data_IF_574258973149
#
_entry.id   IF_574258973149
#
_cell.length_a   1.000
_cell.length_b   1.000
_cell.length_c   1.000
_cell.angle_alpha   90.00
_cell.angle_beta   90.00
_cell.angle_gamma   90.00
#
_symmetry.space_group_name_H-M   'P 1'
#
loop_
_entity.id
_entity.type
_entity.pdbx_description
1 polymer ?
#
# COMPACT_ATOMS: atom_id res chain seq x y z
N UNK A 1 -30.40 -11.73 -5.43
CA UNK A 1 -28.99 -11.70 -5.25
C UNK A 1 -28.24 -12.38 -5.72
N UNK A 2 -27.48 -12.30 -6.55
CA UNK A 2 -26.74 -13.29 -6.56
C UNK A 2 -25.22 -13.68 -5.99
N UNK A 3 -25.63 -15.30 -5.64
CA UNK A 3 -24.62 -15.32 -4.95
C UNK A 3 -23.55 -15.42 -4.65
N UNK A 4 -22.85 -14.54 -4.56
CA UNK A 4 -21.06 -13.87 -4.57
C UNK A 4 -20.22 -15.55 -3.96
N UNK A 5 -19.70 -16.01 -4.29
CA UNK A 5 -18.93 -17.22 -3.80
C UNK A 5 -17.58 -16.76 -3.38
N UNK A 6 -17.52 -15.98 -2.27
CA UNK A 6 -16.36 -15.18 -2.10
C UNK A 6 -15.04 -16.09 -1.49
N UNK A 7 -14.51 -16.33 -1.58
CA UNK A 7 -13.42 -17.67 -1.11
C UNK A 7 -12.73 -16.92 -0.12
N UNK A 8 -11.63 -16.34 -0.27
CA UNK A 8 -10.23 -15.96 0.83
C UNK A 8 -10.22 -14.56 0.63
N UNK A 9 -10.47 -13.83 1.58
CA UNK A 9 -9.60 -12.68 1.90
C UNK A 9 -8.86 -12.61 1.88
N UNK A 10 -7.88 -11.25 1.58
CA UNK A 10 -6.49 -11.42 1.69
C UNK A 10 -6.32 -9.58 2.51
N UNK A 11 -4.98 -9.52 3.36
CA UNK A 11 -4.89 -8.53 3.95
C UNK A 11 -3.39 -8.19 3.62
N UNK A 12 -2.65 -7.23 3.30
CA UNK A 12 -1.71 -6.27 3.17
C UNK A 12 -1.43 -5.49 4.15
N UNK A 13 -0.37 -6.03 5.11
CA UNK A 13 0.28 -5.27 6.39
C UNK A 13 1.45 -4.44 5.72
N UNK A 14 1.52 -3.53 6.37
CA UNK A 14 2.73 -2.36 6.35
C UNK A 14 3.62 -2.96 7.17
N UNK A 15 4.64 -3.66 7.24
CA UNK A 15 6.19 -3.38 7.83
C UNK A 15 6.75 -2.14 7.84
N UNK A 16 6.95 -1.37 7.02
CA UNK A 16 7.56 0.22 7.49
C UNK A 16 6.93 0.69 8.41
N UNK A 17 5.92 1.20 8.89
CA UNK A 17 4.97 1.75 9.68
C UNK A 17 5.24 1.07 11.11
N UNK A 18 5.06 -0.67 10.70
CA UNK A 18 5.44 -1.47 11.88
C UNK A 18 6.39 -1.21 12.73
N UNK A 19 7.83 -1.18 11.80
CA UNK A 19 8.86 -1.02 12.26
C UNK A 19 9.47 0.32 12.94
N UNK A 20 8.51 1.75 12.07
CA UNK A 20 8.73 2.78 12.89
C UNK A 20 8.36 2.75 14.52
N UNK A 21 6.86 2.61 14.30
CA UNK A 21 6.32 2.71 15.86
C UNK A 21 7.42 1.98 16.82
N UNK A 22 8.34 1.54 16.35
CA UNK A 22 8.99 0.35 17.52
C UNK A 22 10.52 1.19 17.14
N UNK A 23 10.24 2.48 16.87
CA UNK A 23 11.16 3.15 17.28
C UNK A 23 12.74 2.88 15.99
N UNK A 24 12.59 2.73 14.77
CA UNK A 24 13.42 2.21 14.36
C UNK A 24 13.41 3.17 12.87
N UNK A 25 14.30 3.84 11.90
CA UNK A 25 14.41 5.10 11.01
C UNK A 25 14.62 4.60 9.96
N UNK A 26 13.00 3.91 9.33
CA UNK A 26 13.30 2.89 8.51
C UNK A 26 12.52 3.70 7.08
N UNK A 27 12.57 4.76 6.77
CA UNK A 27 12.00 5.11 5.48
C UNK A 27 13.04 6.60 5.47
N UNK A 28 13.76 6.80 3.96
CA UNK A 28 14.76 7.42 4.04
C UNK A 28 14.17 7.90 2.42
N UNK A 29 14.42 9.70 1.55
CA UNK A 29 14.38 9.75 0.19
C UNK A 29 15.88 10.42 0.16
N UNK A 30 16.44 10.10 -1.29
CA UNK A 30 18.29 10.30 -1.47
C UNK A 30 18.03 11.98 -1.39
N UNK A 31 18.89 12.39 -1.17
CA UNK A 31 18.47 14.38 -1.26
C UNK A 31 19.08 15.06 -3.04
N UNK A 32 18.66 15.60 -2.87
CA UNK A 32 19.26 15.88 -4.26
C UNK A 32 20.61 16.46 -4.61
N UNK A 33 20.53 15.61 -5.70
CA UNK A 33 22.49 15.82 -6.34
C UNK A 33 22.51 15.55 -7.63
N UNK A 34 22.65 16.63 -8.27
CA UNK A 34 23.25 17.03 -9.56
C UNK A 34 24.08 15.92 -10.43
N UNK A 35 25.20 15.22 -9.46
CA UNK A 35 26.25 14.22 -9.96
C UNK A 35 25.38 13.00 -9.98
N UNK A 36 24.51 12.62 -9.13
CA UNK A 36 23.39 11.46 -9.42
C UNK A 36 22.09 11.77 -9.97
N UNK A 37 22.07 12.54 -10.38
CA UNK A 37 20.47 13.20 -10.74
C UNK A 37 19.54 12.74 -9.96
N UNK A 38 19.50 13.13 -8.93
CA UNK A 38 18.17 13.16 -8.10
C UNK A 38 17.74 14.26 -7.57
N UNK A 39 16.26 13.74 -7.53
CA UNK A 39 15.43 14.75 -6.50
C UNK A 39 14.79 14.23 -5.78
N UNK A 40 15.45 14.90 -4.57
CA UNK A 40 14.68 15.03 -3.28
C UNK A 40 13.46 15.69 -2.44
N UNK A 41 13.08 15.32 -1.37
CA UNK A 41 12.14 16.39 -0.70
C UNK A 41 11.98 17.74 -0.95
N UNK A 42 11.15 18.04 -1.16
CA UNK A 42 10.77 19.57 -1.43
C UNK A 42 11.10 20.26 0.04
N UNK A 43 11.82 21.40 0.15
CA UNK A 43 12.07 21.81 1.66
C UNK A 43 10.67 21.81 2.58
N UNK A 44 9.60 21.92 2.25
CA UNK A 44 8.10 21.95 3.10
C UNK A 44 7.79 20.59 3.52
N UNK A 45 8.77 19.43 2.64
CA UNK A 45 8.24 18.19 3.00
C UNK A 45 9.23 17.31 3.99
N UNK A 46 8.75 16.25 4.72
CA UNK A 46 9.39 15.32 5.43
C UNK A 46 9.35 13.76 4.93
N UNK A 47 10.23 12.78 5.10
CA UNK A 47 9.98 11.35 5.01
C UNK A 47 8.61 10.87 5.58
N UNK A 48 8.25 11.52 6.77
CA UNK A 48 7.12 11.34 7.09
C UNK A 48 5.75 11.27 6.58
N UNK A 49 5.89 12.23 6.09
CA UNK A 49 4.70 13.05 4.84
C UNK A 49 3.97 11.63 4.42
N UNK A 50 4.95 11.02 3.49
CA UNK A 50 4.56 9.52 3.18
C UNK A 50 4.71 8.18 3.41
N UNK A 51 4.65 8.45 4.84
CA UNK A 51 4.81 7.27 6.14
C UNK A 51 3.50 7.68 7.05
N UNK A 52 2.77 8.74 7.01
CA UNK A 52 1.83 9.01 7.55
C UNK A 52 0.39 8.13 7.85
N UNK A 53 0.48 7.33 6.64
CA UNK A 53 -1.28 6.33 6.38
C UNK A 53 -1.95 7.25 5.69
N UNK A 54 -1.68 8.78 5.40
CA UNK A 54 -2.17 9.39 5.16
C UNK A 54 -2.56 9.80 3.38
N UNK A 55 -2.58 8.35 2.32
CA UNK A 55 -2.55 8.97 1.15
C UNK A 55 -2.77 9.93 0.34
N UNK A 56 -4.31 10.51 0.52
CA UNK A 56 -4.55 11.90 0.31
C UNK A 56 -3.32 12.94 0.75
N UNK A 57 -2.62 12.90 1.69
CA UNK A 57 -1.62 14.15 1.34
C UNK A 57 -0.26 13.75 0.46
N UNK A 58 -0.36 14.38 -0.13
CA UNK A 58 0.57 14.58 -1.48
C UNK A 58 1.93 15.13 -1.34
N UNK A 59 2.97 14.18 -1.55
CA UNK A 59 3.96 15.07 -1.36
C UNK A 59 4.43 15.40 -3.12
N UNK A 60 5.06 16.32 -4.11
CA UNK A 60 5.09 16.53 -4.88
C UNK A 60 6.53 16.70 -5.54
N UNK A 61 6.58 16.22 -6.25
CA UNK A 61 8.72 16.32 -6.50
C UNK A 61 8.78 16.67 -7.83
N UNK A 62 9.45 17.77 -7.54
CA UNK A 62 10.04 18.77 -9.06
C UNK A 62 10.38 18.07 -10.23
N UNK A 63 9.63 17.37 -10.59
CA UNK A 63 10.32 16.04 -11.74
C UNK A 63 10.05 17.27 -12.87
N UNK A 64 9.13 18.10 -13.43
CA UNK A 64 8.69 18.36 -14.54
C UNK A 64 10.01 19.58 -15.02
N UNK A 65 10.76 19.82 -13.96
CA UNK A 65 11.92 20.67 -13.81
C UNK A 65 12.86 20.03 -14.58
N UNK A 66 13.05 18.89 -13.94
CA UNK A 66 14.08 18.22 -14.37
C UNK A 66 13.70 16.52 -14.85
N UNK A 67 13.49 16.71 -15.69
CA UNK A 67 13.01 15.16 -16.61
C UNK A 67 13.53 14.15 -16.32
N UNK A 68 14.85 14.47 -16.61
CA UNK A 68 15.93 13.55 -16.82
C UNK A 68 16.40 12.53 -15.38
N UNK A 69 16.26 13.45 -13.97
CA UNK A 69 16.45 13.13 -13.09
C UNK A 69 15.36 11.39 -12.01
N UNK A 70 15.78 11.37 -11.12
CA UNK A 70 15.08 9.91 -10.35
C UNK A 70 14.73 10.40 -8.97
N UNK A 71 13.82 10.09 -8.45
CA UNK A 71 14.01 10.10 -7.28
C UNK A 71 13.40 8.46 -6.60
N UNK A 72 14.35 8.63 -5.09
CA UNK A 72 14.82 7.33 -4.74
C UNK A 72 14.54 6.66 -3.29
N UNK A 73 13.68 5.90 -3.15
CA UNK A 73 13.12 6.08 -1.85
C UNK A 73 13.80 4.72 -1.44
N UNK A 74 14.54 4.98 -0.10
CA UNK A 74 15.17 3.93 0.54
C UNK A 74 14.45 3.37 1.83
N UNK A 75 14.46 2.20 2.07
CA UNK A 75 13.83 1.79 3.43
C UNK A 75 15.39 0.62 4.15
N UNK A 76 14.86 0.88 5.36
CA UNK A 76 15.92 0.02 6.00
C UNK A 76 15.37 -0.57 7.33
N UNK A 77 14.97 -1.82 7.01
CA UNK A 77 14.28 -2.52 8.09
C UNK A 77 15.15 -3.17 9.42
N UNK A 78 14.69 -3.10 10.73
CA UNK A 78 16.00 -3.35 12.04
C UNK A 78 16.29 -4.72 12.01
N UNK A 79 15.85 -5.76 11.38
CA UNK A 79 15.79 -7.13 11.23
C UNK A 79 15.71 -7.79 10.25
N UNK A 80 16.27 -8.90 9.85
CA UNK A 80 15.62 -9.62 8.25
C UNK A 80 14.77 -10.88 8.53
N UNK A 81 13.71 -10.66 9.59
CA UNK A 81 13.28 -11.80 9.92
C UNK A 81 11.71 -11.36 9.51
N UNK A 82 11.20 -11.13 8.80
CA UNK A 82 10.20 -10.24 8.22
C UNK A 82 9.66 -10.94 6.91
N UNK A 83 8.79 -11.19 6.46
CA UNK A 83 8.56 -12.04 5.21
C UNK A 83 7.83 -10.65 4.02
N UNK A 84 8.55 -10.55 3.00
CA UNK A 84 8.04 -9.35 2.26
C UNK A 84 7.10 -9.95 1.07
N UNK A 85 5.86 -9.56 0.79
CA UNK A 85 5.30 -10.29 -0.29
C UNK A 85 4.97 -9.15 -1.53
N UNK A 86 4.46 -8.37 -0.86
CA UNK A 86 4.52 -7.36 -1.72
C UNK A 86 4.99 -5.54 -1.70
N UNK A 87 4.96 -5.08 -2.60
CA UNK A 87 4.80 -3.45 -2.26
C UNK A 87 3.46 -2.83 -3.12
N UNK A 88 3.02 -1.44 -2.37
CA UNK A 88 2.37 -0.92 -3.12
C UNK A 88 2.71 0.84 -2.77
N UNK A 89 2.43 0.98 -4.22
CA UNK A 89 2.72 2.56 -4.25
C UNK A 89 1.52 3.01 -4.27
N UNK A 90 0.92 4.04 -2.99
CA UNK A 90 -0.29 4.65 -2.85
C UNK A 90 -0.40 6.35 -3.60
N UNK A 91 -1.95 6.38 -4.23
CA UNK A 91 -2.14 7.88 -4.62
C UNK A 91 -1.19 8.51 -5.47
N UNK A 92 -0.76 7.70 -6.27
CA UNK A 92 0.24 8.34 -7.23
C UNK A 92 -0.45 8.87 -8.81
N UNK A 93 0.72 9.45 -9.65
CA UNK A 93 -0.22 9.96 -10.69
C UNK A 93 1.24 10.03 -11.60
N UNK A 94 1.68 8.55 -11.50
CA UNK A 94 2.89 8.06 -12.45
C UNK A 94 2.20 7.54 -14.22
N UNK A 95 0.89 7.56 -13.39
CA UNK A 95 0.79 7.49 -15.66
C UNK A 95 0.27 9.01 -16.14
N UNK A 96 -0.18 9.97 -15.63
CA UNK A 96 0.38 11.02 -15.58
C UNK A 96 1.47 12.30 -16.08
N UNK A 97 2.45 11.82 -14.99
CA UNK A 97 3.29 12.20 -15.69
C UNK A 97 4.44 11.58 -16.09
N UNK A 98 4.02 10.36 -16.61
CA UNK A 98 5.09 9.57 -17.58
C UNK A 98 6.10 8.83 -17.13
N UNK A 99 5.79 8.81 -15.14
CA UNK A 99 6.58 8.06 -14.93
C UNK A 99 6.36 6.25 -15.05
N UNK A 100 7.24 5.67 -14.14
CA UNK A 100 7.48 4.10 -13.74
C UNK A 100 7.96 3.82 -12.59
N UNK A 101 8.41 2.71 -11.92
CA UNK A 101 9.33 2.40 -10.86
C UNK A 101 10.01 1.02 -11.37
N UNK A 102 10.91 0.99 -10.25
CA UNK A 102 11.70 -0.53 -9.92
C UNK A 102 12.20 -0.73 -8.67
N UNK A 103 12.21 -1.68 -7.97
CA UNK A 103 12.50 -2.46 -6.70
C UNK A 103 13.70 -3.27 -6.51
N UNK A 104 14.39 -2.84 -5.75
CA UNK A 104 15.80 -3.21 -5.45
C UNK A 104 15.50 -3.48 -3.96
N UNK A 105 16.31 -4.50 -3.49
CA UNK A 105 16.27 -5.17 -2.16
C UNK A 105 18.37 -5.74 -2.30
N UNK A 106 17.90 -5.71 -1.05
CA UNK A 106 19.38 -6.91 -0.49
C UNK A 106 19.39 -7.07 1.00
N UNK A 107 20.14 -7.90 1.46
CA UNK A 107 20.93 -8.46 2.85
C UNK A 107 21.71 -7.44 3.64
N UNK A 108 22.40 -6.65 2.70
CA UNK A 108 23.83 -6.65 3.20
C UNK A 108 23.97 -4.35 3.53
N UNK A 109 24.10 -3.84 4.66
CA UNK A 109 24.32 -2.27 4.72
C UNK A 109 24.69 -1.66 2.93
N UNK A 110 25.90 -2.28 2.78
CA UNK A 110 26.68 -1.88 1.22
C UNK A 110 25.46 -2.07 -0.26
N UNK A 111 24.27 -2.61 -0.03
CA UNK A 111 23.38 -2.43 -1.44
C UNK A 111 22.77 -1.03 -1.30
N UNK A 112 22.55 -0.60 -0.17
CA UNK A 112 22.08 0.86 -0.43
C UNK A 112 23.08 1.64 -0.63
N UNK A 113 24.02 1.77 -0.28
CA UNK A 113 24.98 2.67 -0.49
C UNK A 113 25.51 2.42 -1.84
N UNK A 114 25.41 1.18 -2.89
CA UNK A 114 25.67 1.12 -3.88
C UNK A 114 24.58 1.40 -4.92
N UNK A 115 23.04 1.35 -4.61
CA UNK A 115 21.37 2.27 -5.25
C UNK A 115 21.97 3.64 -4.99
N UNK A 116 22.44 4.40 -3.81
CA UNK A 116 22.83 5.59 -3.50
C UNK A 116 23.97 6.12 -4.52
N UNK A 117 24.71 5.50 -4.81
CA UNK A 117 25.61 5.14 -6.03
C UNK A 117 25.81 5.84 -6.74
N UNK A 118 26.85 5.70 -7.39
CA UNK A 118 27.04 6.40 -9.31
C UNK A 118 26.69 5.30 -10.14
N UNK A 119 25.74 4.72 -9.69
CA UNK A 119 25.28 3.27 -10.73
C UNK A 119 23.26 3.84 -10.29
N UNK A 120 22.98 4.91 -9.94
CA UNK A 120 21.70 5.37 -9.78
C UNK A 120 21.40 5.71 -11.09
N UNK A 121 22.26 6.19 -12.14
CA UNK A 121 22.06 7.69 -12.87
C UNK A 121 21.76 6.75 -13.84
N UNK A 122 21.72 5.73 -14.65
CA UNK A 122 21.64 5.26 -15.86
C UNK A 122 20.28 4.27 -16.28
N UNK A 123 20.05 4.83 -17.20
CA UNK A 123 18.64 4.41 -17.83
C UNK A 123 18.48 2.76 -18.02
N UNK A 124 19.53 2.47 -17.83
CA UNK A 124 19.68 1.01 -17.38
C UNK A 124 20.59 0.21 -16.72
N UNK A 125 20.24 0.66 -15.89
CA UNK A 125 20.74 -0.19 -14.76
C UNK A 125 20.65 -1.16 -14.22
N UNK A 126 21.69 -1.47 -14.66
CA UNK A 126 22.79 -3.66 -14.14
C UNK A 126 22.64 -3.42 -12.93
N UNK A 127 22.39 -3.07 -12.17
CA UNK A 127 22.48 -3.21 -10.97
C UNK A 127 23.03 -4.76 -10.26
N UNK A 128 24.69 -4.73 -10.95
CA UNK A 128 25.09 -5.53 -11.12
C UNK A 128 26.13 -5.65 -9.48
N UNK A 129 26.00 -4.94 -8.82
CA UNK A 129 26.64 -4.87 -6.95
C UNK A 129 26.24 -6.33 -6.81
N UNK A 130 27.42 -7.28 -5.95
CA UNK A 130 27.28 -8.32 -5.09
C UNK A 130 26.25 -7.68 -4.11
N UNK A 131 25.02 -8.19 -3.58
CA UNK A 131 24.12 -8.72 -2.47
C UNK A 131 23.00 -7.68 -2.90
N UNK A 132 22.62 -7.01 -4.25
CA UNK A 132 21.35 -6.16 -4.87
C UNK A 132 20.86 -7.14 -5.57
N UNK A 133 19.45 -7.27 -5.42
CA UNK A 133 19.09 -7.93 -6.17
C UNK A 133 17.76 -6.94 -6.27
N UNK A 134 17.33 -7.18 -7.92
CA UNK A 134 16.03 -6.41 -8.72
C UNK A 134 14.68 -7.44 -8.48
N UNK A 135 13.91 -6.88 -7.61
CA UNK A 135 13.12 -7.89 -7.14
C UNK A 135 12.02 -8.24 -8.10
N UNK A 136 11.70 -7.42 -8.77
CA UNK A 136 10.79 -7.01 -10.08
C UNK A 136 10.97 -8.23 -10.82
N UNK A 137 12.00 -7.78 -11.24
CA UNK A 137 12.82 -8.87 -12.34
C UNK A 137 12.71 -9.94 -12.12
N UNK A 138 13.15 -10.12 -11.08
CA UNK A 138 13.41 -11.75 -10.11
C UNK A 138 11.96 -12.72 -10.51
N UNK A 139 10.58 -11.83 -9.89
CA UNK A 139 9.63 -12.29 -10.08
C UNK A 139 8.83 -12.64 -11.45
N UNK A 140 8.81 -13.65 -11.68
CA UNK A 140 8.38 -14.12 -13.16
C UNK A 140 7.01 -13.88 -13.09
N UNK A 141 5.78 -13.57 -11.98
CA UNK A 141 4.45 -13.29 -12.15
C UNK A 141 4.47 -11.70 -13.22
N UNK A 142 5.47 -11.01 -12.64
CA UNK A 142 5.77 -9.35 -13.33
C UNK A 142 6.17 -9.76 -14.56
N UNK A 143 5.09 -9.07 -15.67
CA UNK A 143 5.65 -8.76 -17.19
C UNK A 143 7.16 -7.96 -17.24
N UNK A 144 8.25 -8.77 -17.57
CA UNK A 144 9.56 -7.77 -17.87
C UNK A 144 9.37 -6.92 -19.35
N UNK A 145 9.64 -5.65 -19.48
CA UNK A 145 9.69 -4.76 -20.62
C UNK A 145 10.78 -5.37 -20.99
N UNK A 146 10.77 -5.68 -22.14
CA UNK A 146 11.64 -6.45 -23.09
C UNK A 146 13.12 -5.64 -23.21
N UNK A 147 13.11 -4.09 -22.81
CA UNK A 147 13.91 -2.93 -22.87
C UNK A 147 14.42 -2.74 -20.91
N UNK A 148 13.74 -3.17 -20.38
CA UNK A 148 13.94 -2.69 -19.35
C UNK A 148 13.32 -3.33 -18.58
N UNK A 149 14.04 -4.35 -17.75
CA UNK A 149 13.75 -5.81 -17.03
C UNK A 149 13.33 -5.14 -15.63
N UNK A 150 12.55 -5.58 -15.06
CA UNK A 150 11.85 -5.41 -13.75
C UNK A 150 11.21 -4.09 -13.23
N UNK A 151 11.11 -3.26 -15.03
CA UNK A 151 9.93 -2.29 -14.24
C UNK A 151 8.56 -2.00 -14.67
N UNK A 152 7.91 -1.80 -13.89
CA UNK A 152 6.68 -1.11 -13.47
C UNK A 152 6.13 -0.11 -14.11
N UNK A 153 5.26 0.18 -15.36
CA UNK A 153 4.79 1.26 -15.85
C UNK A 153 3.19 1.00 -15.34
N UNK A 154 2.09 1.90 -14.23
CA UNK A 154 1.19 2.13 -14.32
C UNK A 154 0.12 2.21 -15.35
N UNK A 155 -1.13 1.77 -15.30
CA UNK A 155 -1.92 2.34 -16.84
C UNK A 155 -2.60 3.37 -16.17
N UNK A 156 -2.58 3.66 -14.86
CA UNK A 156 -3.34 4.94 -14.10
C UNK A 156 -2.63 5.76 -12.93
N UNK A 157 -3.66 6.74 -13.05
CA UNK A 157 -3.25 7.31 -11.75
C UNK A 157 -3.96 6.65 -10.55
N UNK A 158 -3.64 6.59 -9.09
CA UNK A 158 -4.19 6.11 -8.32
C UNK A 158 -3.13 5.36 -7.59
N UNK A 159 -3.49 3.81 -7.06
CA UNK A 159 -2.86 3.24 -5.99
C UNK A 159 -2.26 1.88 -7.03
N UNK A 160 -1.16 1.70 -7.15
CA UNK A 160 -0.43 0.09 -7.45
C UNK A 160 0.03 -0.68 -6.55
N UNK A 161 -0.48 -1.72 -6.93
CA UNK A 161 -0.23 -2.55 -5.59
C UNK A 161 0.79 -3.88 -6.96
N UNK A 162 1.96 -4.15 -6.44
CA UNK A 162 2.59 -5.67 -6.87
C UNK A 162 2.92 -6.63 -5.88
N UNK A 163 2.33 -7.65 -6.20
CA UNK A 163 3.04 -8.61 -5.85
C UNK A 163 4.39 -9.12 -5.94
N UNK A 164 5.23 -9.53 -4.80
CA UNK A 164 6.06 -10.35 -5.40
C UNK A 164 6.24 -11.66 -4.58
N UNK A 165 7.44 -12.48 -5.23
CA UNK A 165 7.66 -13.47 -4.61
C UNK A 165 8.31 -13.24 -3.08
N UNK A 166 7.90 -14.02 -2.11
CA UNK A 166 8.47 -13.97 -0.55
C UNK A 166 9.88 -13.85 -0.25
N UNK A 167 10.24 -12.91 0.08
CA UNK A 167 11.93 -11.85 0.13
C UNK A 167 11.70 -12.04 1.81
N UNK A 168 13.41 -12.04 2.56
CA UNK A 168 13.30 -11.70 4.06
C UNK A 168 14.33 -10.36 3.50
N UNK A 169 14.73 -9.72 3.22
CA UNK A 169 15.74 -9.20 2.96
C UNK A 169 15.29 -7.14 3.91
N UNK A 170 16.50 -7.05 4.35
CA UNK A 170 16.63 -5.65 4.94
C UNK A 170 16.80 -4.42 4.44
N UNK A 171 16.97 -4.37 3.39
CA UNK A 171 17.25 -3.15 2.81
C UNK A 171 16.79 -2.84 1.32
N UNK A 172 15.75 -2.02 1.05
CA UNK A 172 14.88 -2.21 -0.29
C UNK A 172 15.22 -0.88 -0.59
N UNK A 173 15.32 -0.16 -2.31
CA UNK A 173 15.00 0.94 -2.84
C UNK A 173 13.95 0.89 -3.68
N UNK A 174 13.36 1.62 -4.15
CA UNK A 174 12.35 1.96 -5.17
C UNK A 174 12.43 3.35 -6.05
N UNK A 175 12.84 3.11 -6.61
CA UNK A 175 13.44 4.40 -7.77
C UNK A 175 12.10 4.88 -8.89
N UNK A 176 11.63 5.65 -8.25
CA UNK A 176 10.87 6.01 -9.60
C UNK A 176 11.34 6.82 -10.91
N UNK A 177 11.30 6.74 -12.10
CA UNK A 177 11.84 7.67 -13.14
C UNK A 177 10.77 7.80 -14.19
N UNK A 178 10.78 8.69 -15.12
CA UNK A 178 10.49 9.12 -16.35
C UNK A 178 10.24 7.67 -17.15
N UNK A 179 8.94 7.33 -18.21
CA UNK A 179 9.72 6.45 -19.06
C UNK A 179 10.71 6.20 -20.24
N UNK A 180 11.02 7.38 -20.78
CA UNK A 180 11.74 7.84 -21.08
C UNK A 180 12.40 9.28 -20.86
N UNK A 181 11.52 10.37 -20.22
CA UNK A 181 11.43 11.06 -19.23
C UNK A 181 10.61 11.54 -19.10
N UNK A 182 10.64 11.94 -17.40
CA UNK A 182 9.41 12.81 -17.18
C UNK A 182 8.69 13.77 -17.78
N UNK A 183 7.30 13.79 -17.23
CA UNK A 183 6.49 14.93 -18.23
C UNK A 183 6.92 16.54 -17.98
N UNK A 184 6.78 17.16 -18.62
CA UNK A 184 7.89 18.45 -18.79
C UNK A 184 6.38 19.55 -18.04
N UNK A 185 5.38 18.90 -18.04
CA UNK A 185 4.01 19.89 -17.71
C UNK A 185 4.03 19.52 -16.38
N UNK A 186 4.51 18.20 -16.07
CA UNK A 186 3.45 17.33 -14.54
C UNK A 186 4.04 17.04 -14.01
N UNK A 187 4.48 17.52 -12.46
CA UNK A 187 5.20 17.09 -11.31
C UNK A 187 4.55 15.44 -10.46
N UNK A 188 5.81 14.75 -10.13
CA UNK A 188 5.63 13.41 -9.88
C UNK A 188 4.82 13.90 -8.45
N UNK A 189 3.51 13.20 -7.92
CA UNK A 189 2.90 13.41 -7.30
C UNK A 189 2.83 11.92 -6.79
N UNK A 190 3.15 11.34 -5.21
CA UNK A 190 3.67 10.49 -4.17
C UNK A 190 2.30 10.64 -2.66
N UNK A 191 1.29 9.93 -2.58
CA UNK A 191 0.52 9.58 -1.43
C UNK A 191 1.32 9.01 -0.15
N UNK A 192 2.12 7.98 -0.30
CA UNK A 192 2.59 7.05 0.34
C UNK A 192 2.89 5.64 -0.33
N UNK A 193 3.83 4.89 0.86
CA UNK A 193 4.09 3.83 0.02
C UNK A 193 4.04 2.73 1.30
N UNK A 194 4.39 1.45 0.99
CA UNK A 194 3.53 0.01 1.92
C UNK A 194 4.76 -0.85 0.87
N UNK A 195 5.39 -1.66 2.09
CA UNK A 195 5.88 -2.92 1.88
C UNK A 195 6.05 -3.50 3.11
N UNK A 196 5.36 -4.85 2.94
CA UNK A 196 5.15 -5.48 4.05
C UNK A 196 4.93 -7.47 3.52
N UNK A 197 3.82 -7.49 3.88
CA UNK A 197 3.35 -9.23 4.17
C UNK A 197 2.06 -9.05 3.35
N UNK A 198 1.30 -10.10 2.81
CA UNK A 198 0.31 -10.43 2.67
C UNK A 198 -0.27 -11.55 3.10
N UNK A 199 -1.10 -11.49 3.69
CA UNK A 199 -1.79 -12.67 4.36
C UNK A 199 -3.18 -12.93 3.91
N UNK A 200 -3.36 -14.13 3.38
CA UNK A 200 -4.07 -15.27 3.12
C UNK A 200 -4.94 -16.20 3.64
N UNK A 201 -6.79 -15.38 4.65
CA UNK A 201 -7.46 -16.11 5.43
C UNK A 201 -7.47 -17.61 4.91
N UNK A 202 -6.74 -18.68 5.37
CA UNK A 202 -6.79 -20.07 5.15
C UNK A 202 -8.00 -20.70 4.66
N UNK A 203 -9.47 -20.10 5.27
CA UNK A 203 -10.63 -20.12 5.03
C UNK A 203 -11.57 -19.31 4.65
N UNK A 204 -12.81 -19.96 3.76
CA UNK A 204 -13.91 -18.22 3.47
C UNK A 204 -14.62 -17.90 4.61
N UNK A 205 -15.05 -16.50 4.49
CA UNK A 205 -15.90 -16.40 5.65
C UNK A 205 -17.08 -16.94 5.42
N UNK A 206 -17.76 -16.97 6.83
CA UNK A 206 -19.45 -17.66 6.87
C UNK A 206 -20.21 -16.98 5.65
N UNK A 207 -21.15 -17.58 5.40
CA UNK A 207 -22.43 -17.01 4.70
C UNK A 207 -23.12 -15.72 4.85
N UNK A 208 -22.87 -15.39 6.16
CA UNK A 208 -22.84 -14.10 7.31
C UNK A 208 -22.76 -13.07 6.44
N UNK A 209 -21.49 -12.85 5.98
CA UNK A 209 -20.93 -12.08 5.75
C UNK A 209 -21.63 -10.75 5.37
N UNK A 210 -21.71 -9.87 5.68
CA UNK A 210 -22.30 -8.09 5.51
C UNK A 210 -21.39 -7.38 4.92
N UNK A 211 -21.58 -6.87 4.08
CA UNK A 211 -21.25 -5.37 3.92
C UNK A 211 -22.00 -4.43 3.89
N UNK A 212 -21.78 -3.17 4.41
CA UNK A 212 -22.32 -1.70 4.76
C UNK A 212 -21.78 -0.60 4.11
N UNK A 213 -22.45 0.41 3.59
CA UNK A 213 -21.95 1.66 3.32
C UNK A 213 -22.36 2.32 4.53
N UNK A 214 -21.49 3.23 5.12
CA UNK A 214 -21.86 3.86 6.23
C UNK A 214 -21.84 5.44 5.89
N UNK A 215 -22.90 6.58 5.96
CA UNK A 215 -22.87 7.86 5.63
C UNK A 215 -22.70 8.77 7.24
N UNK A 216 -21.42 8.47 7.89
CA UNK A 216 -21.36 8.88 9.25
C UNK A 216 -21.55 10.55 9.69
N UNK A 217 -21.25 11.08 8.58
CA UNK A 217 -21.14 12.42 8.42
C UNK A 217 -22.07 13.55 7.95
N UNK A 218 -23.48 12.71 7.83
CA UNK A 218 -24.86 12.98 7.76
C UNK A 218 -25.52 12.85 9.23
N UNK A 219 -25.52 14.76 9.08
CA UNK A 219 -26.60 14.58 10.57
C UNK A 219 -28.03 15.18 10.25
N UNK A 220 -28.98 14.69 10.56
CA UNK A 220 -30.52 14.31 10.59
C UNK A 220 -31.02 15.34 11.59
N UNK A 221 -31.55 16.46 11.81
CA UNK A 221 -32.27 16.90 13.01
C UNK A 221 -33.53 17.14 12.64
N UNK A 222 -34.61 16.97 13.60
CA UNK A 222 -35.83 17.28 13.41
C UNK A 222 -36.22 18.18 14.36
N UNK A 223 -37.42 18.91 13.83
CA UNK A 223 -37.66 20.24 14.27
C UNK A 223 -38.95 19.90 15.46
N UNK A 224 -38.97 20.71 16.04
CA UNK A 224 -40.18 20.40 16.95
C UNK A 224 -41.78 20.20 16.19
N UNK A 225 -41.50 20.68 15.09
CA UNK A 225 -43.13 20.46 14.30
C UNK A 225 -42.76 19.41 13.32
N UNK A 226 -41.76 18.39 13.33
CA UNK A 226 -41.96 16.97 12.66
C UNK A 226 -40.96 17.33 11.70
N UNK A 227 -40.51 18.44 10.60
CA UNK A 227 -39.55 18.60 9.74
C UNK A 227 -38.15 18.11 9.94
N UNK A 228 -37.80 16.98 9.34
CA UNK A 228 -36.19 16.31 9.17
C UNK A 228 -35.29 17.39 8.37
N UNK A 229 -34.50 17.84 9.02
CA UNK A 229 -33.55 18.67 8.36
C UNK A 229 -32.55 17.80 8.12
N UNK A 230 -31.49 17.43 6.58
CA UNK A 230 -30.29 16.11 6.56
C UNK A 230 -29.31 17.66 6.40
N UNK A 231 -28.08 17.64 6.90
CA UNK A 231 -26.86 18.26 6.96
C UNK A 231 -26.29 17.70 6.70
N UNK A 232 -24.87 17.58 5.37
CA UNK A 232 -23.72 16.51 5.36
C UNK A 232 -22.73 17.34 4.68
N UNK A 233 -21.51 17.45 5.22
CA UNK A 233 -20.41 18.44 4.89
C UNK A 233 -20.02 18.10 3.19
N UNK A 234 -20.31 16.99 2.97
CA UNK A 234 -19.96 16.64 1.76
C UNK A 234 -21.19 15.58 0.83
N UNK A 235 -21.51 16.08 0.20
CA UNK A 235 -22.97 14.41 -0.44
C UNK A 235 -22.09 13.71 -1.36
N UNK A 236 -21.59 12.67 -1.48
CA UNK A 236 -21.80 11.75 -2.84
C UNK A 236 -20.37 12.23 -3.28
N UNK A 237 -20.27 11.21 -4.68
CA UNK A 237 -18.81 11.55 -5.53
C UNK A 237 -20.33 12.40 -6.39
N UNK A 238 -19.18 13.41 -7.40
CA UNK A 238 -20.73 13.43 -8.45
C UNK A 238 -20.73 12.93 -9.71
N UNK A 239 -21.02 13.11 -10.19
CA UNK A 239 -21.50 11.60 -11.62
C UNK A 239 -20.42 12.22 -12.63
N UNK A 240 -19.36 13.68 -12.36
CA UNK A 240 -18.41 13.26 -13.41
C UNK A 240 -17.26 13.10 -13.24
N UNK A 241 -17.08 12.74 -11.87
CA UNK A 241 -15.68 11.88 -10.99
C UNK A 241 -15.65 10.21 -11.35
N UNK A 242 -15.22 9.77 -12.50
CA UNK A 242 -15.29 8.58 -13.15
C UNK A 242 -14.34 7.97 -12.49
N UNK A 243 -13.69 8.63 -11.45
CA UNK A 243 -11.79 7.74 -10.70
C UNK A 243 -13.28 7.22 -9.26
N UNK A 244 -12.58 5.89 -9.79
CA UNK A 244 -13.05 4.81 -8.33
C UNK A 244 -12.05 4.62 -7.46
N UNK A 245 -10.86 5.87 -7.87
CA UNK A 245 -9.74 5.27 -6.57
C UNK A 245 -9.99 6.07 -5.02
N UNK A 246 -10.36 5.23 -3.99
CA UNK A 246 -10.81 6.04 -2.76
C UNK A 246 -10.28 6.72 -2.38
N UNK A 247 -9.20 7.41 -3.16
CA UNK A 247 -8.19 8.64 -2.71
C UNK A 247 -8.61 9.85 -3.60
N UNK A 248 -9.74 9.94 -4.63
CA UNK A 248 -9.67 10.36 -5.67
C UNK A 248 -10.64 11.50 -5.26
N UNK A 249 -9.94 13.10 -4.91
CA UNK A 249 -10.33 13.92 -5.15
C UNK A 249 -11.18 14.48 -6.14
N UNK A 250 -12.61 15.21 -5.93
CA UNK A 250 -13.56 16.04 -6.94
C UNK A 250 -12.84 16.92 -7.67
N UNK A 251 -13.07 16.67 -9.45
CA UNK A 251 -12.37 18.07 -10.73
C UNK A 251 -12.67 19.37 -9.96
N UNK A 252 -13.39 19.70 -8.78
CA UNK A 252 -13.60 21.05 -8.53
C UNK A 252 -12.69 21.24 -6.65
N UNK A 253 -11.87 20.26 -6.86
CA UNK A 253 -11.21 20.02 -5.49
C UNK A 253 -12.05 20.00 -4.05
N UNK A 254 -13.45 19.93 -4.26
CA UNK A 254 -13.94 19.37 -3.12
C UNK A 254 -13.87 17.65 -2.94
N UNK A 255 -13.40 17.30 -1.41
CA UNK A 255 -13.06 16.32 -1.22
C UNK A 255 -14.96 15.15 -1.29
N UNK A 256 -15.17 14.82 -1.94
CA UNK A 256 -16.65 14.03 -1.99
C UNK A 256 -16.65 12.96 -0.91
N UNK A 257 -17.26 12.66 -0.34
CA UNK A 257 -17.58 11.94 0.20
C UNK A 257 -18.16 10.71 0.30
N UNK A 258 -17.85 9.45 -0.28
CA UNK A 258 -18.71 8.43 -0.48
C UNK A 258 -19.47 7.53 0.20
N UNK A 259 -19.25 8.22 1.29
CA UNK A 259 -19.41 6.85 2.53
C UNK A 259 -18.19 5.97 3.14
N UNK A 260 -17.92 5.53 3.77
CA UNK A 260 -17.32 4.45 4.21
C UNK A 260 -18.00 2.82 4.04
N UNK A 261 -17.45 2.09 3.41
CA UNK A 261 -17.46 0.84 3.40
C UNK A 261 -16.85 -0.31 4.63
N UNK A 262 -17.98 -0.93 5.41
CA UNK A 262 -17.42 -1.72 6.43
C UNK A 262 -17.78 -3.40 5.97
N UNK A 263 -17.32 -4.10 6.04
CA UNK A 263 -17.30 -5.54 6.31
C UNK A 263 -17.32 -5.66 7.28
N UNK A 264 -18.43 -7.38 7.71
CA UNK A 264 -18.89 -7.54 9.08
C UNK A 264 -18.35 -9.26 8.64
N UNK A 265 -17.02 -9.83 9.12
CA UNK A 265 -16.60 -10.98 8.49
C UNK A 265 -16.26 -12.14 9.69
N UNK A 266 -17.03 -13.50 9.61
CA UNK A 266 -17.08 -14.15 10.67
C UNK A 266 -16.75 -15.51 10.16
N UNK A 267 -15.63 -16.19 11.33
CA UNK A 267 -14.87 -17.42 10.93
C UNK A 267 -14.85 -18.20 11.85
N UNK A 268 -16.31 -19.54 11.46
CA UNK A 268 -16.49 -20.36 12.45
C UNK A 268 -15.18 -21.43 12.12
N UNK A 269 -15.13 -21.76 10.94
CA UNK A 269 -14.23 -23.07 11.06
C UNK A 269 -12.14 -22.62 11.16
N UNK A 270 -12.02 -21.82 11.56
CA UNK A 270 -10.50 -21.43 12.09
C UNK A 270 -10.33 -22.61 12.87
N UNK A 271 -8.74 -23.18 12.23
CA UNK A 271 -8.63 -24.12 14.02
C UNK A 271 -7.31 -23.56 14.39
N UNK A 272 -7.35 -23.60 15.44
CA UNK A 272 -5.60 -23.14 16.50
C UNK A 272 -4.76 -22.59 16.23
N UNK A 273 -4.52 -23.27 14.90
CA UNK A 273 -2.88 -23.32 14.44
C UNK A 273 -2.96 -22.27 13.38
N UNK A 274 -4.36 -21.85 12.67
CA UNK A 274 -4.26 -20.95 11.51
C UNK A 274 -4.60 -19.44 12.70
N UNK A 275 -5.13 -19.14 13.82
CA UNK A 275 -5.24 -18.19 14.11
C UNK A 275 -4.29 -17.97 15.03
N UNK A 276 -3.29 -18.52 16.36
CA UNK A 276 -3.02 -18.36 17.16
C UNK A 276 -0.84 -19.00 16.57
N UNK A 277 0.33 -18.50 17.05
CA UNK A 277 1.40 -18.96 16.63
C UNK A 277 1.69 -20.07 17.64
N UNK A 278 2.61 -21.12 16.88
CA UNK A 278 2.82 -21.62 17.78
C UNK A 278 3.70 -22.25 18.98
N UNK A 279 4.41 -20.57 19.27
CA UNK A 279 5.03 -20.50 20.59
C UNK A 279 4.33 -19.45 21.70
N UNK A 280 4.58 -19.20 22.64
CA UNK A 280 3.94 -18.26 23.06
C UNK A 280 4.19 -16.65 23.40
N UNK A 281 5.17 -16.84 22.41
CA UNK A 281 6.12 -14.95 22.42
C UNK A 281 5.26 -14.63 21.11
N UNK A 282 4.94 -13.59 21.56
CA UNK A 282 3.37 -12.91 20.46
C UNK A 282 4.41 -12.34 19.36
N UNK A 283 5.45 -12.27 18.85
CA UNK A 283 6.35 -12.01 18.01
C UNK A 283 6.81 -13.03 17.26
N UNK A 284 7.07 -14.03 17.13
CA UNK A 284 7.11 -15.08 16.05
C UNK A 284 6.42 -14.82 15.16
N UNK A 285 7.23 -13.99 13.67
CA UNK A 285 6.94 -13.73 12.20
C UNK A 285 7.11 -15.43 11.51
N UNK A 286 7.13 -16.47 11.88
CA UNK A 286 7.43 -17.28 11.63
C UNK A 286 6.48 -18.28 11.05
N UNK A 287 5.31 -17.95 11.94
CA UNK A 287 3.94 -19.36 11.77
C UNK A 287 2.93 -18.22 10.79
N UNK A 288 2.73 -18.26 9.76
CA UNK A 288 1.27 -17.67 9.19
C UNK A 288 0.00 -17.37 9.80
N UNK A 289 -0.42 -16.63 11.36
CA UNK A 289 -1.22 -16.30 11.86
C UNK A 289 -2.20 -15.22 11.85
N UNK A 290 -3.43 -15.54 11.77
CA UNK A 290 -4.20 -14.45 11.97
C UNK A 290 -3.81 -13.00 13.21
N UNK A 291 -3.14 -13.96 13.94
CA UNK A 291 -2.76 -12.40 15.09
C UNK A 291 -1.54 -12.59 14.80
N UNK A 292 -0.62 -12.97 14.28
CA UNK A 292 0.80 -12.77 14.13
C UNK A 292 1.23 -11.51 12.60
N UNK A 293 0.31 -12.11 11.72
CA UNK A 293 0.72 -11.56 10.92
C UNK A 293 -0.41 -10.53 10.18
N UNK A 294 -1.51 -10.69 10.56
CA UNK A 294 -2.45 -9.24 10.38
C UNK A 294 -2.69 -8.58 11.89
N UNK A 295 -2.94 -9.06 13.27
CA UNK A 295 -3.20 -8.53 13.83
C UNK A 295 -2.16 -7.50 15.19
N UNK A 296 -1.31 -7.94 14.85
CA UNK A 296 -0.10 -7.66 15.59
C UNK A 296 0.84 -6.86 14.52
N UNK A 297 0.53 -7.07 13.40
CA UNK A 297 1.21 -5.89 12.48
C UNK A 297 0.45 -4.58 11.97
N UNK A 298 -0.97 -4.80 12.58
CA UNK A 298 -1.74 -3.90 12.37
C UNK A 298 -2.19 -2.77 13.93
N UNK A 299 -1.23 -3.36 15.17
CA UNK A 299 -1.43 -2.83 16.41
C UNK A 299 -3.34 -3.17 16.65
N UNK A 300 -3.42 -3.92 15.92
CA UNK A 300 -5.15 -4.37 16.79
C UNK A 300 -5.88 -2.94 15.20
N UNK A 301 -6.61 -2.04 15.87
CA UNK A 301 -7.00 -0.99 14.94
C UNK A 301 -6.42 0.17 14.92
N UNK A 302 -5.47 0.17 15.11
CA UNK A 302 -4.52 1.83 15.21
C UNK A 302 -3.76 1.49 14.23
N UNK A 303 -3.27 0.61 12.73
CA UNK A 303 -2.87 0.97 11.88
C UNK A 303 -3.70 0.71 10.57
N UNK A 304 -3.73 1.48 9.79
CA UNK A 304 -4.54 0.84 8.05
C UNK A 304 -3.71 -0.50 7.44
N UNK A 305 -4.51 -1.21 6.92
CA UNK A 305 -3.90 -2.28 5.63
C UNK A 305 -4.73 -2.27 4.13
N UNK A 306 -3.97 -2.95 3.61
CA UNK A 306 -4.47 -3.39 2.16
C UNK A 306 -5.50 -3.73 2.24
N UNK A 307 -7.06 -4.45 1.81
CA UNK A 307 -7.64 -5.52 2.03
C UNK A 307 -8.00 -5.97 0.90
N UNK A 308 -8.26 -6.97 0.63
CA UNK A 308 -9.11 -7.55 -0.48
C UNK A 308 -10.24 -8.51 0.08
N UNK A 309 -11.42 -8.80 -0.38
CA UNK A 309 -12.12 -9.48 -0.01
C UNK A 309 -12.35 -10.54 -0.66
N UNK A 310 -11.79 -10.84 -1.90
CA UNK A 310 -11.57 -12.13 -2.60
C UNK A 310 -10.11 -12.26 -3.51
N UNK A 311 -9.33 -13.24 -3.12
CA UNK A 311 -7.42 -12.65 -3.73
C UNK A 311 -7.55 -13.79 -5.13
N UNK A 312 -8.67 -14.20 -5.47
CA UNK A 312 -9.02 -15.61 -6.54
C UNK A 312 -10.09 -15.05 -7.43
N UNK A 313 -10.79 -13.58 -7.26
CA UNK A 313 -11.68 -13.02 -8.10
C UNK A 313 -10.92 -12.56 -9.59
N UNK A 314 -11.16 -13.27 -10.72
CA UNK A 314 -11.52 -12.41 -11.89
C UNK A 314 -12.18 -11.78 -12.57
N UNK A 315 -13.01 -11.41 -11.47
CA UNK A 315 -14.15 -10.36 -12.26
C UNK A 315 -13.61 -9.27 -11.76
N UNK A 316 -14.22 -8.04 -12.40
CA UNK A 316 -14.63 -6.97 -12.51
C UNK A 316 -14.95 -6.10 -11.42
N UNK A 317 -15.55 -6.92 -10.55
CA UNK A 317 -16.67 -6.23 -9.65
C UNK A 317 -15.95 -5.89 -8.09
N UNK A 318 -16.90 -5.93 -7.24
CA UNK A 318 -16.66 -5.48 -5.86
C UNK A 318 -15.98 -6.31 -5.13
N UNK A 319 -16.05 -7.57 -5.65
CA UNK A 319 -14.53 -8.29 -4.84
C UNK A 319 -13.45 -8.39 -5.21
N UNK A 320 -12.83 -7.68 -6.37
CA UNK A 320 -11.58 -7.51 -6.51
C UNK A 320 -11.15 -6.48 -6.39
N UNK A 321 -11.80 -5.97 -5.66
CA UNK A 321 -11.50 -4.31 -5.33
C UNK A 321 -10.47 -4.18 -3.93
N UNK A 322 -8.96 -3.84 -3.91
CA UNK A 322 -8.15 -3.72 -3.21
C UNK A 322 -9.30 -2.10 -2.17
N UNK A 323 -8.97 -2.15 -0.71
CA UNK A 323 -9.51 -1.11 -0.18
C UNK A 323 -8.28 -1.05 1.28
N UNK A 324 -8.04 -0.05 1.18
CA UNK A 324 -6.96 1.00 2.28
C UNK A 324 -8.17 0.95 3.56
N UNK A 325 -7.94 0.02 4.23
CA UNK A 325 -9.26 -0.60 5.41
C UNK A 325 -8.00 -0.25 7.16
N UNK A 326 -9.06 -0.59 7.69
CA UNK A 326 -8.93 -0.24 9.10
C UNK A 326 -9.46 -1.27 9.69
N UNK A 327 -9.27 -2.18 10.75
CA UNK A 327 -10.25 -2.78 11.86
C UNK A 327 -11.02 -1.52 12.31
N UNK A 328 -12.25 -1.98 12.80
CA UNK A 328 -13.26 -1.15 13.29
C UNK A 328 -13.36 -1.53 15.03
N UNK A 329 -12.94 -2.41 15.20
CA UNK A 329 -12.81 -3.36 16.69
C UNK A 329 -11.75 -3.06 17.38
N UNK A 330 -11.34 -3.02 18.45
CA UNK A 330 -10.20 -2.77 19.18
C UNK A 330 -9.41 -4.02 19.67
N UNK A 331 -10.84 -5.07 19.52
CA UNK A 331 -10.38 -6.10 20.36
C UNK A 331 -10.64 -7.44 19.08
N UNK A 332 -9.94 -8.40 19.27
CA UNK A 332 -10.06 -9.95 18.44
C UNK A 332 -10.82 -10.88 19.54
N UNK A 333 -11.83 -10.81 19.43
CA UNK A 333 -12.80 -11.97 20.07
C UNK A 333 -12.45 -13.36 19.41
N UNK A 334 -12.20 -14.44 20.04
CA UNK A 334 -11.86 -15.49 19.32
C UNK A 334 -12.75 -16.57 20.47
N UNK A 335 -13.52 -17.12 19.68
CA UNK A 335 -14.69 -18.15 20.88
C UNK A 335 -14.41 -19.48 20.16
N UNK A 336 -13.99 -20.44 21.42
CA UNK A 336 -14.21 -21.33 20.94
C UNK A 336 -15.35 -22.06 21.19
N UNK A 337 -15.74 -22.87 20.02
CA UNK A 337 -16.83 -23.95 20.03
C UNK A 337 -16.80 -25.17 20.41
N UNK A 338 -17.13 -24.99 21.57
CA UNK A 338 -17.09 -26.56 22.73
C UNK A 338 -17.82 -27.71 21.18
N UNK A 339 -17.09 -28.68 21.51
CA UNK A 339 -17.86 -30.02 20.55
C UNK A 339 -18.45 -30.72 21.70
#
# INVERSE_FOLDING_TARGET
MANQNIRTPRFYTDLINYHRARGSAVGSITATNTSNEFIGLPATNTVDDLLDLRPLNQVTFDTSSQTSHHVLFNVVFSTASYKQTYIAILNHNLNSCNGRFKVFAGSTSNSITALDGANANTSDVNWSTAGVVEIINADTRVASDSNKTGTVTPDSDGTTIVAVNEQDLRYWAIQFEGDTAWDSSTDFKLGGIMIGEHFDMPQSPDLNLKRSIIYDKVKINESVGGQRYASATSLGRTASSDSKSPFALGTHGQAVYGGRIAYDLNFSFLSSSNLLPSETTVYQFSDDTVVSDVWNLTDGSHRPFIFNIDNQSTQTNAESEYMFARFAMNSLDMNQVAN
#
